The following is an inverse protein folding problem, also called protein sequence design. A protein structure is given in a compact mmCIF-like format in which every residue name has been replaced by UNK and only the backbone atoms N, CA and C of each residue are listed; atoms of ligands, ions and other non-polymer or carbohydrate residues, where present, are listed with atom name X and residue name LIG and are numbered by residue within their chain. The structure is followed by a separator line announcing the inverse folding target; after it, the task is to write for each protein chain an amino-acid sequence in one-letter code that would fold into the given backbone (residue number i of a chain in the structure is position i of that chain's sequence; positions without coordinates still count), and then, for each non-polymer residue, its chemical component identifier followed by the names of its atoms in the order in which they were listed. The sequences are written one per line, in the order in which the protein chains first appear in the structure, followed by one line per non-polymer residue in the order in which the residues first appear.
data_IF_851645923558
#
_entry.id   IF_851645923558
#
_cell.length_a   1.000
_cell.length_b   1.000
_cell.length_c   1.000
_cell.angle_alpha   90.00
_cell.angle_beta   90.00
_cell.angle_gamma   90.00
#
_symmetry.space_group_name_H-M   'P 1'
#
loop_
_entity.id
_entity.type
_entity.pdbx_description
1 polymer ?
#
# COMPACT_ATOMS: atom_id res chain seq x y z
N UNK A 1 -16.28 -42.14 21.32
CA UNK A 1 -17.15 -41.02 21.10
C UNK A 1 -17.56 -39.95 20.38
N UNK A 2 -18.49 -39.57 19.67
CA UNK A 2 -20.05 -39.94 19.57
C UNK A 2 -20.33 -39.93 18.29
N UNK A 3 -21.63 -41.16 18.35
CA UNK A 3 -22.07 -41.67 17.40
C UNK A 3 -23.05 -40.27 16.95
N UNK A 4 -23.76 -40.28 15.43
CA UNK A 4 -24.90 -40.55 14.83
C UNK A 4 -24.66 -40.09 13.04
N UNK A 5 -25.86 -41.42 12.73
CA UNK A 5 -25.83 -41.36 11.10
C UNK A 5 -27.09 -41.08 10.61
N UNK A 6 -27.10 -40.80 9.34
CA UNK A 6 -28.07 -40.86 8.61
C UNK A 6 -28.53 -41.51 7.29
N UNK A 7 -28.64 -42.88 7.83
CA UNK A 7 -30.64 -43.89 7.29
C UNK A 7 -30.68 -43.51 5.59
N UNK A 8 -30.10 -44.38 5.04
CA UNK A 8 -31.21 -45.06 4.11
C UNK A 8 -32.09 -45.52 3.66
N UNK A 9 -32.74 -45.52 2.48
CA UNK A 9 -33.78 -46.60 1.87
C UNK A 9 -34.68 -45.69 0.93
N UNK A 10 -35.09 -45.44 -0.17
CA UNK A 10 -35.48 -46.29 -0.80
C UNK A 10 -36.74 -45.68 -1.14
N UNK A 11 -37.17 -45.26 -2.84
CA UNK A 11 -38.15 -45.90 -3.73
C UNK A 11 -37.79 -46.29 -5.10
N UNK A 12 -37.39 -47.22 -5.52
CA UNK A 12 -37.68 -47.65 -6.93
C UNK A 12 -38.84 -47.27 -7.46
N UNK A 13 -38.82 -46.77 -8.88
CA UNK A 13 -40.24 -46.65 -9.38
C UNK A 13 -40.39 -46.27 -10.99
N UNK A 14 -39.73 -46.93 -11.31
CA UNK A 14 -39.63 -46.61 -13.58
C UNK A 14 -41.31 -46.65 -13.79
N UNK A 15 -41.67 -46.41 -14.95
CA UNK A 15 -42.24 -46.65 -16.10
C UNK A 15 -43.27 -45.18 -16.22
N UNK A 16 -43.89 -44.41 -16.93
CA UNK A 16 -43.80 -44.29 -18.68
C UNK A 16 -44.58 -43.23 -19.29
N UNK A 17 -43.79 -43.01 -20.46
CA UNK A 17 -44.38 -41.98 -21.60
C UNK A 17 -46.07 -41.74 -21.63
N UNK A 18 -46.61 -40.60 -21.75
CA UNK A 18 -47.12 -40.28 -23.17
C UNK A 18 -47.85 -39.09 -22.98
N UNK A 19 -47.37 -38.17 -24.55
CA UNK A 19 -47.45 -37.63 -25.45
C UNK A 19 -48.66 -36.30 -24.73
N UNK A 20 -48.49 -35.16 -25.61
CA UNK A 20 -49.50 -34.21 -26.51
C UNK A 20 -49.39 -32.81 -25.43
N UNK A 21 -48.45 -31.78 -26.43
CA UNK A 21 -48.23 -30.87 -26.93
C UNK A 21 -49.94 -30.11 -26.76
N UNK A 22 -49.57 -28.77 -26.98
CA UNK A 22 -50.89 -27.83 -26.46
C UNK A 22 -51.83 -27.87 -25.46
N UNK A 23 -51.73 -26.63 -24.97
CA UNK A 23 -53.03 -25.41 -24.75
C UNK A 23 -52.45 -24.19 -24.08
N UNK A 24 -51.96 -23.12 -25.18
CA UNK A 24 -51.89 -21.75 -24.76
C UNK A 24 -53.29 -21.26 -23.51
N UNK A 25 -52.53 -20.56 -22.92
CA UNK A 25 -53.46 -18.95 -22.34
C UNK A 25 -53.14 -18.13 -20.85
N UNK A 26 -52.45 -17.54 -21.02
CA UNK A 26 -52.42 -16.28 -20.56
C UNK A 26 -52.05 -16.31 -18.51
N UNK A 27 -50.91 -15.50 -18.36
CA UNK A 27 -51.17 -14.65 -17.22
C UNK A 27 -50.06 -13.41 -17.59
N UNK A 28 -51.21 -11.71 -17.90
CA UNK A 28 -50.40 -11.37 -17.65
C UNK A 28 -50.56 -11.01 -15.74
N UNK A 29 -49.22 -9.69 -15.21
CA UNK A 29 -49.22 -9.23 -14.02
C UNK A 29 -47.94 -9.99 -13.29
N UNK A 30 -46.96 -9.87 -13.55
CA UNK A 30 -45.98 -9.77 -12.10
C UNK A 30 -44.84 -8.65 -12.45
N UNK A 31 -45.13 -7.53 -12.95
CA UNK A 31 -44.05 -6.35 -12.80
C UNK A 31 -43.81 -6.18 -11.25
N UNK A 32 -43.04 -7.22 -10.87
CA UNK A 32 -42.74 -6.22 -9.44
C UNK A 32 -41.31 -6.53 -9.64
N UNK A 33 -41.17 -4.69 -9.44
CA UNK A 33 -39.63 -3.83 -9.58
C UNK A 33 -38.53 -5.11 -8.44
N UNK A 34 -37.58 -5.49 -9.48
CA UNK A 34 -36.34 -5.54 -8.63
C UNK A 34 -35.82 -4.40 -7.95
N UNK A 35 -35.06 -4.07 -7.08
CA UNK A 35 -34.36 -2.82 -6.53
C UNK A 35 -33.35 -2.93 -6.92
N UNK A 36 -32.82 -2.17 -8.42
CA UNK A 36 -31.74 -1.60 -8.77
C UNK A 36 -30.62 -1.43 -7.42
N UNK A 37 -29.90 -2.38 -7.04
CA UNK A 37 -29.18 -2.24 -6.66
C UNK A 37 -27.59 -0.85 -7.04
N UNK A 38 -28.10 0.23 -6.76
CA UNK A 38 -27.33 0.97 -6.86
C UNK A 38 -25.95 0.66 -6.46
N UNK A 39 -25.02 0.55 -7.76
CA UNK A 39 -24.12 -0.06 -7.74
C UNK A 39 -23.20 0.93 -7.03
N UNK A 40 -22.22 1.11 -5.71
CA UNK A 40 -22.02 2.27 -5.32
C UNK A 40 -20.59 2.80 -5.80
N UNK A 41 -20.65 3.76 -6.51
CA UNK A 41 -19.15 4.24 -7.22
C UNK A 41 -18.31 3.62 -6.27
N UNK A 42 -17.10 3.04 -7.15
CA UNK A 42 -16.36 3.08 -5.85
C UNK A 42 -15.13 4.09 -6.50
N UNK A 43 -15.23 5.55 -5.25
CA UNK A 43 -14.18 6.38 -5.15
C UNK A 43 -12.91 6.12 -6.04
N UNK A 44 -12.78 7.01 -7.16
CA UNK A 44 -11.05 6.80 -7.79
C UNK A 44 -10.04 7.08 -6.58
N UNK A 45 -8.94 6.64 -6.59
CA UNK A 45 -8.26 6.84 -5.55
C UNK A 45 -7.40 8.10 -5.30
N UNK A 46 -7.79 9.04 -4.55
CA UNK A 46 -7.70 10.50 -4.11
C UNK A 46 -6.71 10.88 -5.04
N UNK A 47 -5.99 11.18 -6.17
CA UNK A 47 -4.75 11.73 -6.78
C UNK A 47 -3.94 12.81 -5.55
N UNK A 48 -2.56 12.07 -5.22
CA UNK A 48 -1.87 13.01 -4.25
C UNK A 48 -1.67 14.98 -5.34
N UNK A 49 -2.09 15.75 -4.73
CA UNK A 49 -1.78 17.28 -5.15
C UNK A 49 -0.12 17.55 -4.45
N UNK A 50 0.51 18.13 -5.72
CA UNK A 50 1.61 18.94 -5.51
C UNK A 50 1.62 19.93 -4.39
N UNK A 51 1.86 20.36 -3.27
CA UNK A 51 1.84 21.54 -2.88
C UNK A 51 3.15 22.40 -3.35
N UNK A 52 4.18 21.75 -3.68
CA UNK A 52 5.48 22.35 -3.58
C UNK A 52 6.87 21.08 -3.89
N UNK A 53 7.86 22.00 -4.68
CA UNK A 53 8.97 20.99 -4.81
C UNK A 53 10.47 21.76 -4.69
N UNK A 54 10.82 20.88 -4.10
CA UNK A 54 12.32 21.38 -3.05
C UNK A 54 13.59 20.80 -2.93
N UNK A 55 14.31 21.27 -4.03
CA UNK A 55 15.78 20.59 -4.38
C UNK A 55 14.90 19.20 -5.12
N UNK A 56 15.47 17.70 -4.40
CA UNK A 56 15.10 16.67 -4.68
C UNK A 56 13.71 16.05 -4.37
N UNK A 57 13.13 16.89 -3.16
CA UNK A 57 11.83 16.33 -2.48
C UNK A 57 10.73 17.21 -2.75
N UNK A 58 9.55 16.74 -3.31
CA UNK A 58 8.42 17.05 -3.87
C UNK A 58 8.05 17.16 -1.83
N UNK A 59 6.75 18.62 -2.00
CA UNK A 59 5.61 18.14 -0.71
C UNK A 59 4.24 18.24 -1.34
N UNK A 60 3.66 16.93 -0.75
CA UNK A 60 1.76 16.91 -1.69
C UNK A 60 1.18 16.53 -0.47
N UNK A 61 0.03 16.79 -0.26
CA UNK A 61 -1.45 16.46 0.39
C UNK A 61 -2.39 15.43 -0.47
N UNK A 62 -2.98 14.47 -0.10
CA UNK A 62 -3.73 13.69 -0.43
C UNK A 62 -5.10 13.54 0.81
N UNK A 63 -5.95 12.74 0.75
CA UNK A 63 -7.40 12.71 1.01
C UNK A 63 -8.04 11.54 0.76
N UNK A 64 -7.10 9.87 0.92
CA UNK A 64 -7.74 8.62 1.04
C UNK A 64 -8.60 8.61 2.26
N UNK A 65 -10.24 8.16 1.46
CA UNK A 65 -11.46 7.84 2.63
C UNK A 65 -12.06 9.38 2.96
N UNK A 66 -11.71 10.37 2.68
CA UNK A 66 -11.67 11.90 3.50
C UNK A 66 -10.76 12.22 4.39
N UNK A 67 -10.10 11.02 4.52
CA UNK A 67 -8.83 11.61 5.98
C UNK A 67 -7.77 12.60 5.10
N UNK A 68 -7.11 13.05 5.58
CA UNK A 68 -5.78 13.74 5.12
C UNK A 68 -4.49 13.42 5.26
N UNK A 69 -3.76 13.58 4.90
CA UNK A 69 -2.32 12.96 4.58
C UNK A 69 -1.57 13.62 4.07
N UNK A 70 -0.63 14.26 4.54
CA UNK A 70 0.39 15.32 4.05
C UNK A 70 1.98 14.64 3.88
N UNK A 71 2.49 14.68 3.04
CA UNK A 71 3.96 14.01 3.02
C UNK A 71 4.76 14.30 1.65
N UNK A 72 6.29 14.26 2.29
CA UNK A 72 7.25 14.38 1.21
C UNK A 72 7.65 13.33 0.76
N UNK A 73 7.91 13.38 -0.58
CA UNK A 73 8.72 12.45 -1.69
C UNK A 73 9.92 12.79 -2.12
N UNK A 74 10.72 11.49 -2.16
CA UNK A 74 11.91 11.80 -3.02
C UNK A 74 11.92 10.16 -3.65
N UNK A 75 12.75 10.22 -4.93
CA UNK A 75 13.35 9.09 -5.68
C UNK A 75 14.55 9.14 -5.53
N UNK A 76 15.32 8.44 -5.50
CA UNK A 76 16.58 7.70 -5.38
C UNK A 76 17.76 8.35 -6.50
N UNK A 77 18.83 9.35 -6.27
CA UNK A 77 19.54 9.52 -7.34
C UNK A 77 20.39 8.87 -7.84
N UNK A 78 20.40 7.46 -7.42
CA UNK A 78 21.21 6.40 -7.78
C UNK A 78 20.83 5.32 -7.35
N UNK A 79 20.18 4.53 -7.69
CA UNK A 79 20.20 2.46 -7.47
C UNK A 79 21.11 1.72 -8.04
N UNK A 80 21.56 0.73 -6.90
CA UNK A 80 22.00 -0.34 -7.43
C UNK A 80 21.56 -1.54 -6.78
N UNK A 81 22.02 -3.10 -8.13
CA UNK A 81 21.77 -4.09 -7.10
C UNK A 81 22.44 -4.91 -7.27
N UNK A 82 22.70 -6.05 -6.35
CA UNK A 82 23.67 -7.16 -6.50
C UNK A 82 22.48 -8.47 -6.43
N UNK A 83 22.71 -9.98 -7.27
CA UNK A 83 23.46 -9.32 -8.82
C UNK A 83 23.17 -7.53 -9.35
N UNK A 84 23.94 -7.24 -10.48
CA UNK A 84 23.55 -6.01 -11.18
C UNK A 84 22.45 -6.31 -12.21
N UNK A 85 21.88 -5.47 -12.77
CA UNK A 85 20.71 -5.55 -13.89
C UNK A 85 19.42 -6.40 -13.54
N UNK A 86 19.03 -6.16 -12.49
CA UNK A 86 17.94 -6.42 -12.00
C UNK A 86 16.76 -5.30 -12.27
N UNK A 87 16.04 -5.85 -12.98
CA UNK A 87 14.68 -4.89 -13.12
C UNK A 87 14.05 -5.21 -11.82
N UNK A 88 13.27 -3.66 -11.13
CA UNK A 88 12.46 -2.92 -10.53
C UNK A 88 11.51 -1.83 -11.11
N UNK A 89 10.38 -1.95 -9.77
CA UNK A 89 9.20 -0.75 -10.32
C UNK A 89 9.96 0.91 -9.81
N UNK A 90 9.50 1.64 -10.14
CA UNK A 90 10.14 3.13 -9.21
C UNK A 90 10.31 2.90 -7.81
N UNK A 91 11.41 3.16 -7.17
CA UNK A 91 11.58 3.63 -5.66
C UNK A 91 11.24 4.90 -4.79
N UNK A 92 10.84 4.79 -4.03
CA UNK A 92 10.41 6.17 -3.34
C UNK A 92 10.55 6.17 -1.68
N UNK A 93 11.27 7.28 -1.35
CA UNK A 93 11.06 7.83 0.30
C UNK A 93 10.17 8.64 0.51
N UNK A 94 9.21 8.30 1.45
CA UNK A 94 8.10 8.90 2.27
C UNK A 94 8.51 9.51 3.75
N UNK A 95 7.93 11.11 3.70
CA UNK A 95 7.93 11.42 5.23
C UNK A 95 6.30 11.97 5.13
N UNK A 96 5.87 11.09 6.12
CA UNK A 96 4.25 11.26 6.37
C UNK A 96 3.72 12.08 7.70
N UNK A 97 2.63 12.39 7.16
CA UNK A 97 1.77 12.98 8.90
C UNK A 97 0.36 12.68 8.43
N UNK A 98 -0.05 11.91 9.07
CA UNK A 98 -1.48 11.87 9.01
C UNK A 98 -2.44 12.12 10.31
N UNK A 99 -2.93 13.20 10.52
CA UNK A 99 -3.88 13.88 11.68
C UNK A 99 -4.65 12.86 12.42
N UNK A 100 -5.73 12.90 11.22
CA UNK A 100 -6.48 11.37 11.78
C UNK A 100 -5.72 10.21 12.67
N UNK A 101 -4.76 10.01 12.13
CA UNK A 101 -4.50 8.71 13.00
C UNK A 101 -3.32 9.17 14.11
N UNK A 102 -3.23 10.64 14.80
CA UNK A 102 -2.08 11.31 15.71
C UNK A 102 -0.94 10.62 14.89
N UNK A 103 -0.51 10.57 13.61
CA UNK A 103 1.09 10.44 13.30
C UNK A 103 1.57 11.32 12.71
N UNK A 104 3.01 11.40 13.31
CA UNK A 104 3.80 12.60 12.71
C UNK A 104 4.78 11.99 11.97
N UNK A 105 5.61 12.41 11.15
CA UNK A 105 7.35 12.33 10.69
C UNK A 105 7.32 10.65 9.95
N UNK A 106 6.11 10.05 9.79
CA UNK A 106 6.57 8.57 9.80
C UNK A 106 7.40 8.11 8.58
N UNK A 107 8.27 7.65 8.42
CA UNK A 107 9.34 7.58 7.55
C UNK A 107 9.09 5.76 7.00
N UNK A 108 8.93 5.83 5.68
CA UNK A 108 8.78 4.78 4.90
C UNK A 108 9.12 4.56 3.43
N UNK A 109 9.48 3.77 2.92
CA UNK A 109 10.24 3.92 1.39
C UNK A 109 9.00 2.12 0.70
N UNK A 110 9.67 2.95 -0.54
CA UNK A 110 8.83 2.02 -1.39
C UNK A 110 10.00 1.64 -2.04
N UNK A 111 10.10 0.22 -2.43
CA UNK A 111 11.68 -0.23 -2.82
C UNK A 111 11.46 -0.71 -4.22
N UNK A 112 10.46 -1.08 -5.17
CA UNK A 112 9.88 -1.31 -6.24
C UNK A 112 10.00 -3.07 -6.32
N UNK A 113 10.10 -3.61 -5.37
CA UNK A 113 10.12 -5.46 -5.49
C UNK A 113 9.44 -6.12 -4.30
N UNK A 114 8.78 -6.74 -3.73
CA UNK A 114 8.47 -7.84 -2.71
C UNK A 114 9.57 -7.97 -2.15
N UNK A 115 9.67 -7.37 -0.77
CA UNK A 115 11.29 -7.49 0.32
C UNK A 115 10.96 -8.81 0.99
N UNK A 116 12.02 -9.80 1.31
CA UNK A 116 11.72 -10.89 2.13
C UNK A 116 11.24 -10.12 3.39
N UNK A 117 10.09 -11.00 3.81
CA UNK A 117 9.46 -10.74 5.43
C UNK A 117 10.47 -11.08 6.49
N UNK A 118 10.14 -10.16 7.36
CA UNK A 118 11.02 -10.32 8.99
C UNK A 118 12.72 -9.85 8.78
N UNK A 119 12.70 -9.46 7.26
CA UNK A 119 14.28 -9.06 6.82
C UNK A 119 14.31 -7.71 7.17
N UNK A 120 15.16 -7.31 7.96
CA UNK A 120 15.39 -5.72 8.38
C UNK A 120 16.11 -5.51 7.61
N UNK A 121 15.31 -4.59 6.37
CA UNK A 121 15.19 -3.18 5.81
C UNK A 121 16.23 -2.31 6.44
N UNK A 122 17.35 -1.42 5.86
CA UNK A 122 18.13 -0.65 6.90
C UNK A 122 18.04 0.99 6.10
N UNK A 123 17.35 2.05 6.62
CA UNK A 123 17.84 3.64 6.28
C UNK A 123 19.14 3.41 6.67
N UNK A 124 20.27 4.77 6.39
CA UNK A 124 21.14 5.11 7.02
C UNK A 124 21.40 6.47 6.46
N UNK A 125 22.00 7.33 7.56
CA UNK A 125 22.35 8.43 7.33
C UNK A 125 23.50 8.48 7.88
N UNK A 126 24.58 8.95 7.12
CA UNK A 126 26.00 8.87 7.31
C UNK A 126 26.34 7.72 8.07
N UNK A 127 27.21 7.58 9.69
CA UNK A 127 27.24 6.60 10.12
C UNK A 127 26.37 5.81 11.47
N UNK A 128 25.03 6.28 10.94
CA UNK A 128 23.82 5.92 11.63
C UNK A 128 22.71 5.19 10.77
N UNK A 129 22.42 3.69 11.80
CA UNK A 129 22.00 2.87 10.98
C UNK A 129 19.87 2.80 11.92
N UNK A 130 19.45 2.73 11.10
CA UNK A 130 17.66 2.27 11.88
C UNK A 130 17.34 1.33 10.74
N UNK A 131 17.32 0.12 11.66
CA UNK A 131 16.28 -1.21 11.14
C UNK A 131 14.98 -0.97 10.27
N UNK A 132 14.51 -1.32 9.66
CA UNK A 132 13.08 -0.94 9.05
C UNK A 132 12.17 -2.67 8.63
N UNK A 133 10.75 -2.61 9.21
CA UNK A 133 10.16 -3.80 9.00
C UNK A 133 9.69 -3.59 7.66
N UNK A 134 9.76 -4.65 7.08
CA UNK A 134 9.28 -5.15 5.80
C UNK A 134 8.11 -5.87 5.27
N UNK A 135 7.62 -5.23 4.42
CA UNK A 135 5.97 -5.81 3.98
C UNK A 135 5.60 -5.24 2.65
N UNK A 136 5.43 -6.81 1.76
CA UNK A 136 5.29 -6.20 0.33
C UNK A 136 6.53 -5.60 -0.17
N UNK A 137 6.94 -4.52 -0.89
CA UNK A 137 7.55 -3.52 -1.19
C UNK A 137 7.83 -2.50 -0.66
N UNK A 138 6.80 -2.12 0.48
CA UNK A 138 6.83 -1.49 1.52
C UNK A 138 8.23 -1.57 2.65
N UNK A 139 8.92 -0.56 3.21
CA UNK A 139 9.22 -0.80 4.67
C UNK A 139 9.52 0.56 5.55
N UNK A 140 9.12 0.20 7.06
CA UNK A 140 9.00 1.56 7.76
C UNK A 140 10.02 1.55 8.68
N UNK A 141 10.45 1.97 9.10
CA UNK A 141 11.20 2.26 10.74
C UNK A 141 10.98 1.56 11.80
N UNK A 142 11.79 0.38 12.05
CA UNK A 142 10.92 -0.34 12.79
C UNK A 142 10.77 -0.18 14.31
N UNK A 143 11.20 0.71 14.98
CA UNK A 143 11.02 1.25 16.22
C UNK A 143 10.45 2.61 16.07
N UNK A 144 9.26 2.85 16.55
CA UNK A 144 8.85 4.04 16.35
C UNK A 144 9.24 5.39 17.06
N UNK A 145 10.00 5.06 18.02
CA UNK A 145 10.99 6.12 18.62
C UNK A 145 12.22 6.13 18.40
N UNK A 146 12.71 5.75 17.60
CA UNK A 146 13.84 6.09 16.05
C UNK A 146 13.39 7.55 15.21
N UNK A 147 12.28 7.47 14.90
CA UNK A 147 11.48 8.13 13.60
C UNK A 147 12.04 9.69 13.98
N UNK A 148 12.37 10.12 15.29
CA UNK A 148 12.20 11.62 15.29
C UNK A 148 14.19 11.99 14.94
N UNK A 149 14.50 10.61 15.55
CA UNK A 149 16.02 10.61 15.78
C UNK A 149 16.63 10.55 14.09
N UNK A 150 16.00 9.80 13.39
CA UNK A 150 16.03 9.61 11.96
C UNK A 150 15.80 10.62 11.17
N UNK A 151 14.38 11.78 11.12
CA UNK A 151 14.78 13.05 10.63
C UNK A 151 15.31 14.22 11.07
N UNK A 152 16.15 13.95 12.15
CA UNK A 152 17.04 14.99 12.91
C UNK A 152 18.51 14.55 12.17
N UNK A 153 18.80 13.66 11.71
CA UNK A 153 19.97 13.33 11.22
C UNK A 153 19.43 13.17 9.66
N UNK A 154 18.65 13.28 9.44
CA UNK A 154 18.09 13.53 7.72
C UNK A 154 18.16 15.21 7.44
N UNK A 155 17.30 16.02 8.88
CA UNK A 155 17.57 17.33 8.40
C UNK A 155 18.93 17.90 8.36
N UNK A 156 19.95 16.67 9.04
CA UNK A 156 21.33 17.23 9.21
C UNK A 156 22.44 16.75 8.06
N UNK A 157 21.72 15.95 7.61
CA UNK A 157 23.08 14.39 6.69
C UNK A 157 22.64 15.07 5.23
N UNK A 158 23.50 14.85 4.41
CA UNK A 158 23.42 15.46 3.05
C UNK A 158 22.54 13.97 2.06
N UNK A 159 22.95 12.80 2.48
CA UNK A 159 21.98 11.85 1.82
C UNK A 159 21.63 10.65 3.29
N UNK A 160 20.62 10.13 2.35
CA UNK A 160 19.93 8.89 3.04
C UNK A 160 20.13 7.40 2.37
N UNK A 161 20.32 6.19 2.87
CA UNK A 161 20.94 5.31 2.11
C UNK A 161 19.99 4.23 2.50
N UNK A 162 18.55 3.64 1.77
CA UNK A 162 18.12 2.87 2.03
C UNK A 162 18.30 1.36 1.24
N UNK A 163 18.65 0.35 2.18
CA UNK A 163 19.13 -1.07 1.65
C UNK A 163 17.91 -2.27 2.00
N UNK A 164 17.96 -2.52 0.96
CA UNK A 164 16.74 -3.74 0.97
C UNK A 164 17.40 -5.27 0.23
N UNK A 165 16.79 -6.67 0.29
CA UNK A 165 16.85 -7.87 0.23
C UNK A 165 15.40 -8.12 -0.32
N UNK A 166 15.35 -8.53 -1.72
CA UNK A 166 14.33 -9.24 -1.82
C UNK A 166 13.83 -10.73 -1.71
N UNK A 167 12.88 -10.90 -1.62
CA UNK A 167 12.38 -12.60 -1.66
C UNK A 167 13.06 -13.40 -2.22
N UNK A 168 13.79 -13.08 -3.44
CA UNK A 168 14.59 -13.99 -4.47
C UNK A 168 16.32 -13.54 -3.82
N UNK A 169 16.34 -12.89 -2.95
CA UNK A 169 17.86 -12.98 -3.25
C UNK A 169 18.75 -11.74 -3.37
N UNK A 170 18.14 -10.72 -3.90
CA UNK A 170 18.63 -9.89 -4.92
C UNK A 170 18.76 -8.52 -3.31
N UNK A 171 19.93 -8.01 -3.06
CA UNK A 171 20.35 -6.84 -2.69
C UNK A 171 20.23 -5.73 -3.47
N UNK A 172 19.11 -4.80 -2.58
CA UNK A 172 19.45 -3.47 -3.30
C UNK A 172 20.16 -1.97 -2.43
N UNK A 173 20.55 -1.46 -3.08
CA UNK A 173 20.91 -0.16 -2.32
C UNK A 173 20.59 1.21 -2.90
N UNK A 174 19.84 2.24 -2.51
CA UNK A 174 19.06 3.80 -3.20
C UNK A 174 19.70 4.51 -2.42
N UNK A 175 20.40 5.36 -2.67
CA UNK A 175 21.05 6.45 -2.32
C UNK A 175 19.60 7.64 -2.45
N UNK A 176 19.61 8.72 -1.76
CA UNK A 176 18.64 9.92 -1.92
C UNK A 176 19.01 10.97 -1.34
N UNK A 177 19.25 12.00 -2.08
CA UNK A 177 19.79 13.29 -1.59
C UNK A 177 18.76 13.88 -0.78
N UNK A 178 19.55 14.40 0.32
CA UNK A 178 18.83 14.92 1.32
C UNK A 178 18.70 16.70 1.11
N UNK A 179 19.10 17.47 -0.09
CA UNK A 179 19.00 18.75 -0.65
C UNK A 179 17.13 19.26 -0.92
N UNK A 180 16.99 20.12 0.42
CA UNK A 180 15.82 20.49 0.23
C UNK A 180 14.26 19.63 1.10
N UNK A 181 14.74 18.83 1.71
CA UNK A 181 13.84 18.10 2.20
C UNK A 181 13.38 18.82 3.54
N UNK A 182 13.92 19.87 4.35
CA UNK A 182 13.48 20.58 5.59
C UNK A 182 12.15 22.05 5.03
N UNK A 183 13.00 21.83 3.60
CA UNK A 183 11.79 22.90 3.61
C UNK A 183 10.32 22.14 2.88
N UNK A 184 10.54 20.81 2.26
CA UNK A 184 9.78 20.32 1.83
C UNK A 184 8.80 19.96 3.14
N UNK A 185 9.23 19.39 4.49
CA UNK A 185 9.06 18.86 5.75
C UNK A 185 7.86 20.07 5.72
N UNK A 186 8.67 21.41 6.56
CA UNK A 186 7.80 22.01 6.54
C UNK A 186 6.98 22.55 5.78
N UNK A 187 6.50 22.63 4.79
CA UNK A 187 5.23 22.66 3.61
C UNK A 187 4.40 22.10 3.84
N UNK A 188 4.63 20.39 4.27
CA UNK A 188 3.58 19.53 3.96
C UNK A 188 2.96 19.72 5.42
N UNK A 189 4.39 19.64 6.58
CA UNK A 189 3.30 19.81 8.04
C UNK A 189 2.47 21.04 8.10
N UNK A 190 2.88 22.44 7.21
CA UNK A 190 1.84 23.50 7.50
C UNK A 190 0.79 23.05 6.77
N UNK A 191 0.76 22.31 5.68
CA UNK A 191 -1.09 21.80 5.48
C UNK A 191 -1.26 20.79 6.01
N UNK A 192 -1.06 19.95 7.10
CA UNK A 192 -1.78 19.27 8.04
C UNK A 192 -1.67 19.29 9.66
N UNK A 193 -1.27 20.93 9.46
CA UNK A 193 -1.69 21.78 11.14
C UNK A 193 -3.26 21.56 11.30
#
# INVERSE_FOLDING_TARGET
MQRSPRMIMIFAGAIAVSTASWVQQGWAEQSKQQPKQKTAAAAAPAQPTLLGQYGDWGAYTAAPDGKKVCFTLAKPKSSSTTPAGRNRDPAYVFISTRPAENVRNEISAIVGYPLRQASDATAEVGTTKFAMYTQNDGAWIKNVAEEERLVDAMRKGAELTIKGTSTRGTHSTDVYSLMGLTQAMDRAVEECK
#
